data_IF_687435008361
#
_entry.id   IF_687435008361
#
_cell.length_a   1.000
_cell.length_b   1.000
_cell.length_c   1.000
_cell.angle_alpha   90.00
_cell.angle_beta   90.00
_cell.angle_gamma   90.00
#
_symmetry.space_group_name_H-M   'P 1'
#
loop_
_entity.id
_entity.type
_entity.pdbx_description
1 polymer ?
#
# COMPACT_ATOMS: atom_id res chain seq x y z
N UNK A 1 -12.87 -3.06 -20.48
CA UNK A 1 -11.75 -3.10 -19.67
C UNK A 1 -11.38 -1.49 -19.92
N UNK A 2 -11.63 -1.18 -19.24
CA UNK A 2 -10.94 0.69 -19.51
C UNK A 2 -9.86 0.89 -18.43
N UNK A 3 -8.90 0.82 -19.28
CA UNK A 3 -7.27 1.18 -18.16
C UNK A 3 -7.23 2.36 -17.05
N UNK A 4 -6.73 2.50 -16.15
CA UNK A 4 -6.77 2.82 -15.41
C UNK A 4 -5.63 4.29 -16.20
N UNK A 5 -6.38 5.35 -15.91
CA UNK A 5 -5.83 6.35 -16.39
C UNK A 5 -4.53 7.29 -15.45
N UNK A 6 -3.44 7.05 -15.86
CA UNK A 6 -2.12 7.58 -15.85
C UNK A 6 -1.75 9.00 -14.60
N UNK A 7 -1.41 8.25 -13.55
CA UNK A 7 -0.95 9.72 -12.59
C UNK A 7 -0.08 10.63 -12.70
N UNK A 8 0.70 11.29 -12.36
CA UNK A 8 1.39 12.74 -12.47
C UNK A 8 2.93 11.68 -12.93
N UNK A 9 2.96 10.88 -12.42
CA UNK A 9 4.63 10.52 -12.68
C UNK A 9 5.12 9.55 -13.36
N UNK A 10 3.96 9.54 -14.28
CA UNK A 10 4.32 8.74 -15.98
C UNK A 10 4.51 6.78 -15.31
N UNK A 11 4.18 6.30 -14.31
CA UNK A 11 4.38 5.15 -14.07
C UNK A 11 2.84 4.49 -14.03
N UNK A 12 2.83 3.25 -14.97
CA UNK A 12 1.98 2.66 -15.04
C UNK A 12 1.24 1.89 -13.26
N UNK A 13 -0.20 1.79 -12.54
CA UNK A 13 -0.27 1.66 -11.53
C UNK A 13 0.14 0.18 -11.69
N UNK A 14 0.74 -0.68 -10.77
CA UNK A 14 0.67 -1.95 -10.87
C UNK A 14 -0.46 -2.48 -11.14
N UNK A 15 -0.81 -3.62 -11.38
CA UNK A 15 -2.08 -4.20 -11.35
C UNK A 15 -2.50 -4.89 -10.34
N UNK A 16 -4.20 -4.44 -9.89
CA UNK A 16 -4.91 -4.66 -8.23
C UNK A 16 -4.58 -5.95 -8.02
N UNK A 17 -4.78 -6.07 -6.53
CA UNK A 17 -4.24 -7.35 -5.97
C UNK A 17 -5.35 -9.14 -6.58
N UNK A 18 -6.64 -8.61 -6.94
CA UNK A 18 -7.07 -9.35 -8.58
C UNK A 18 -6.31 -10.14 -9.56
N UNK A 19 -5.23 -8.91 -10.10
CA UNK A 19 -4.90 -9.44 -11.39
C UNK A 19 -3.92 -10.90 -11.26
N UNK A 20 -3.97 -11.18 -9.65
CA UNK A 20 -2.41 -11.89 -9.90
C UNK A 20 -2.70 -13.32 -9.58
N UNK A 21 -4.26 -13.52 -9.46
CA UNK A 21 -4.86 -14.91 -9.37
C UNK A 21 -5.06 -15.30 -7.99
N UNK A 22 -6.12 -15.85 -7.68
CA UNK A 22 -6.52 -16.16 -6.12
C UNK A 22 -5.95 -17.16 -5.40
N UNK A 23 -4.76 -17.56 -6.36
CA UNK A 23 -3.30 -18.77 -5.75
C UNK A 23 -2.12 -17.51 -5.47
N UNK A 24 -2.06 -16.54 -5.33
CA UNK A 24 -0.69 -15.68 -5.73
C UNK A 24 -0.12 -15.73 -4.83
N UNK A 25 -0.37 -15.91 -3.69
CA UNK A 25 0.42 -16.71 -1.95
C UNK A 25 1.16 -17.26 -1.85
N UNK A 26 0.80 -18.92 -3.40
CA UNK A 26 1.53 -20.25 -3.32
C UNK A 26 1.90 -21.09 -4.24
N UNK A 27 1.92 -19.96 -5.60
CA UNK A 27 1.77 -20.28 -6.94
C UNK A 27 3.52 -20.29 -6.95
N UNK A 28 4.12 -19.59 -6.63
CA UNK A 28 5.91 -20.20 -6.71
C UNK A 28 5.90 -21.32 -5.81
N UNK A 29 6.85 -21.83 -6.80
CA UNK A 29 6.96 -23.70 -5.54
C UNK A 29 7.96 -22.74 -4.26
N UNK A 30 7.64 -23.33 -2.95
CA UNK A 30 8.40 -22.87 -2.02
C UNK A 30 8.90 -22.09 -1.49
N UNK A 31 7.74 -20.65 -2.16
CA UNK A 31 7.89 -19.37 -1.98
C UNK A 31 6.48 -18.71 -1.39
N UNK A 32 6.09 -18.76 0.10
CA UNK A 32 5.16 -18.44 0.67
C UNK A 32 5.12 -16.27 0.12
N UNK A 33 3.85 -15.89 -0.27
CA UNK A 33 3.79 -14.45 -0.61
C UNK A 33 3.00 -13.99 0.01
N UNK A 34 2.96 -12.26 -0.16
CA UNK A 34 1.79 -11.55 0.62
C UNK A 34 1.89 -10.47 -0.40
N UNK A 35 0.66 -10.01 -0.16
CA UNK A 35 0.37 -8.49 -0.69
C UNK A 35 1.02 -7.14 -0.27
N UNK A 36 1.86 -6.95 -1.00
CA UNK A 36 2.23 -5.52 -0.85
C UNK A 36 1.87 -4.49 -1.75
N UNK A 37 1.27 -3.57 -0.74
CA UNK A 37 0.16 -2.23 -1.32
C UNK A 37 1.20 -0.87 -1.20
N UNK A 38 1.09 0.13 -2.30
CA UNK A 38 1.30 1.27 -2.38
C UNK A 38 0.19 2.32 -3.07
N UNK A 39 0.15 3.16 -2.40
CA UNK A 39 0.10 4.08 -0.96
C UNK A 39 -0.19 2.60 0.21
N UNK A 40 0.47 2.38 1.45
CA UNK A 40 0.13 1.55 2.01
C UNK A 40 -1.08 1.87 2.98
N UNK A 41 -1.77 0.42 3.56
CA UNK A 41 -2.83 0.37 4.00
C UNK A 41 -3.07 1.33 5.25
N UNK A 42 -1.81 1.57 5.77
CA UNK A 42 -2.02 2.61 7.23
C UNK A 42 -1.77 3.76 6.80
N UNK A 43 -1.47 4.43 6.02
CA UNK A 43 -1.45 5.53 5.84
C UNK A 43 -3.30 6.53 5.30
N UNK A 44 -3.14 7.27 4.85
CA UNK A 44 -4.63 8.14 4.69
C UNK A 44 -5.22 7.92 3.01
N UNK A 45 -4.18 7.84 2.38
CA UNK A 45 -4.20 7.57 0.69
C UNK A 45 -4.01 5.84 0.47
N UNK A 46 -3.95 5.58 1.48
CA UNK A 46 -3.56 4.16 1.58
C UNK A 46 -4.59 2.97 0.70
N UNK A 47 -4.24 1.98 0.69
CA UNK A 47 -4.98 0.55 0.10
C UNK A 47 -6.55 0.67 0.91
N UNK A 48 -6.63 0.93 1.90
CA UNK A 48 -7.64 0.63 3.14
C UNK A 48 -8.59 1.71 3.21
N UNK A 49 -8.14 2.78 1.99
CA UNK A 49 -9.15 4.23 2.00
C UNK A 49 -10.70 4.24 1.72
N UNK A 50 -10.96 3.30 0.86
CA UNK A 50 -12.18 2.95 0.43
C UNK A 50 -12.83 1.79 1.96
N UNK A 51 -12.45 1.31 2.49
CA UNK A 51 -12.86 0.45 3.73
C UNK A 51 -13.25 1.70 4.87
N UNK A 52 -12.08 2.64 4.55
CA UNK A 52 -12.64 3.71 6.03
C UNK A 52 -13.60 5.11 5.60
N UNK A 53 -13.75 5.42 3.97
CA UNK A 53 -14.68 6.21 3.78
C UNK A 53 -14.94 5.46 1.73
N UNK A 54 -16.47 5.47 2.09
CA UNK A 54 -16.92 4.42 0.88
C UNK A 54 -17.08 5.42 -0.16
N UNK A 55 -16.76 7.00 -0.26
CA UNK A 55 -16.83 7.90 -1.00
C UNK A 55 -15.37 7.65 -1.51
N UNK A 56 -14.50 7.47 -1.61
CA UNK A 56 -12.98 7.04 -2.02
C UNK A 56 -13.22 6.23 -3.69
N UNK A 57 -11.98 6.28 -4.13
CA UNK A 57 -12.31 5.10 -5.48
C UNK A 57 -12.00 4.03 -4.66
N UNK A 58 -12.54 2.40 -5.03
CA UNK A 58 -12.22 1.38 -4.62
C UNK A 58 -10.95 1.63 -5.09
N UNK A 59 -9.93 0.14 -5.03
CA UNK A 59 -8.79 -0.24 -5.63
C UNK A 59 -7.52 0.76 -6.09
N UNK A 60 -7.57 1.60 -5.81
CA UNK A 60 -7.17 2.95 -6.06
C UNK A 60 -5.76 2.76 -5.36
N UNK A 61 -4.79 1.49 -5.79
CA UNK A 61 -3.56 1.59 -5.02
C UNK A 61 -3.12 0.53 -5.76
N UNK A 62 -1.45 0.54 -5.73
CA UNK A 62 -0.50 -0.21 -6.86
C UNK A 62 -0.29 -1.90 -5.65
N UNK A 63 -0.22 -2.79 -6.13
CA UNK A 63 -0.08 -4.65 -5.32
C UNK A 63 0.68 -5.49 -6.53
N UNK A 64 1.81 -5.48 -5.08
CA UNK A 64 2.51 -6.85 -5.38
C UNK A 64 3.04 -7.88 -4.87
N UNK A 65 2.89 -9.51 -4.95
CA UNK A 65 3.30 -10.22 -4.80
C UNK A 65 4.77 -10.50 -4.06
N UNK A 66 5.06 -10.52 -2.97
CA UNK A 66 6.26 -9.95 -2.27
C UNK A 66 6.51 -11.09 -1.72
N UNK A 67 7.99 -12.12 -1.65
CA UNK A 67 7.92 -12.94 -0.06
C UNK A 67 7.65 -12.74 0.89
N UNK A 68 6.59 -13.79 2.03
CA UNK A 68 6.23 -13.09 3.09
C UNK A 68 7.32 -12.86 3.94
N UNK A 69 8.62 -13.30 4.05
CA UNK A 69 10.07 -12.55 4.83
C UNK A 69 10.17 -11.27 4.62
N UNK A 70 10.15 -11.05 3.19
CA UNK A 70 10.86 -10.17 2.76
C UNK A 70 9.58 -8.83 3.32
N UNK A 71 8.25 -9.07 3.06
CA UNK A 71 7.06 -7.98 2.95
C UNK A 71 7.07 -7.90 5.03
N UNK A 72 6.91 -9.12 5.25
CA UNK A 72 6.88 -8.77 6.79
C UNK A 72 8.05 -8.16 7.45
N UNK A 73 9.34 -8.08 6.87
CA UNK A 73 10.75 -7.67 7.40
C UNK A 73 10.53 -5.78 7.45
N UNK A 74 9.73 -5.44 6.14
CA UNK A 74 9.67 -4.15 5.43
C UNK A 74 8.28 -3.73 6.59
N UNK A 75 7.43 -4.56 6.82
CA UNK A 75 6.40 -3.84 7.90
C UNK A 75 6.88 -3.76 9.04
N UNK A 76 7.17 -4.77 9.35
CA UNK A 76 7.98 -4.61 11.00
C UNK A 76 8.76 -2.58 10.74
N UNK A 77 9.61 -2.55 10.00
CA UNK A 77 10.71 -1.55 9.71
C UNK A 77 9.93 0.00 9.87
N UNK A 78 8.99 -0.43 9.02
CA UNK A 78 8.17 0.63 8.76
C UNK A 78 7.43 0.99 9.60
N UNK A 79 6.57 0.37 10.51
CA UNK A 79 5.57 -0.29 11.59
C UNK A 79 6.90 1.10 13.13
N UNK A 80 7.83 -0.13 13.25
CA UNK A 80 8.81 0.75 14.07
C UNK A 80 9.24 2.23 13.66
N UNK A 81 9.60 2.71 12.75
CA UNK A 81 9.28 4.24 11.90
C UNK A 81 8.44 5.10 12.92
N UNK A 82 7.57 4.86 12.31
CA UNK A 82 5.88 5.48 12.25
C UNK A 82 5.87 5.23 14.14
N UNK A 83 6.16 4.18 14.89
CA UNK A 83 6.22 4.20 16.27
C UNK A 83 7.23 5.83 16.58
N UNK A 84 8.12 5.45 16.35
CA UNK A 84 9.44 5.92 17.26
C UNK A 84 9.09 7.64 16.79
N UNK A 85 8.39 7.83 15.08
CA UNK A 85 8.49 9.37 14.86
C UNK A 85 7.00 9.83 15.71
N UNK A 86 6.30 9.17 16.22
CA UNK A 86 4.92 9.44 16.57
C UNK A 86 4.06 10.36 15.55
N UNK A 87 4.06 9.22 14.51
CA UNK A 87 3.40 9.64 13.53
C UNK A 87 1.81 8.95 13.75
N UNK A 88 1.06 9.93 13.95
CA UNK A 88 -0.57 8.96 14.85
C UNK A 88 -1.48 10.23 14.51
N UNK A 89 -2.28 9.15 13.65
CA UNK A 89 -3.12 9.43 12.58
C UNK A 89 -3.54 11.06 12.38
N UNK A 90 -2.81 11.67 12.01
CA UNK A 90 -2.61 13.07 12.24
C UNK A 90 -3.32 13.71 11.81
N UNK A 91 -4.50 14.50 12.26
CA UNK A 91 -5.01 15.93 12.43
C UNK A 91 -5.47 16.61 13.60
N UNK A 92 -4.67 17.61 13.27
CA UNK A 92 -5.32 18.87 14.33
C UNK A 92 -5.99 19.49 14.06
N UNK A 93 -7.20 19.06 13.65
CA UNK A 93 -8.87 19.74 13.75
C UNK A 93 -8.94 19.89 12.00
N UNK A 94 -8.23 20.30 11.33
CA UNK A 94 -8.63 21.03 9.81
C UNK A 94 -7.73 20.26 9.02
N UNK A 95 -5.90 20.29 9.58
CA UNK A 95 -4.76 20.34 8.86
C UNK A 95 -4.45 18.56 9.38
N UNK A 96 -3.51 18.23 8.43
CA UNK A 96 -3.25 16.90 8.56
C UNK A 96 -1.16 17.41 8.96
N UNK A 97 -1.47 16.54 9.81
CA UNK A 97 0.24 16.72 10.78
C UNK A 97 0.99 15.55 10.86
N UNK A 98 0.69 14.98 10.09
CA UNK A 98 1.38 13.54 10.51
C UNK A 98 1.64 13.70 9.11
N UNK A 99 2.81 13.15 8.35
CA UNK A 99 3.15 12.93 6.76
C UNK A 99 4.65 12.59 6.84
N UNK A 100 5.12 11.42 5.95
CA UNK A 100 6.32 11.11 5.23
C UNK A 100 6.38 10.83 4.11
N UNK A 101 8.01 11.01 2.94
CA UNK A 101 8.07 10.88 1.96
C UNK A 101 9.05 9.42 1.95
N UNK A 102 8.49 8.95 1.18
CA UNK A 102 8.70 7.63 0.88
C UNK A 102 10.11 7.76 -0.48
N UNK A 103 11.15 7.69 -0.26
CA UNK A 103 12.26 7.76 -1.46
C UNK A 103 12.98 6.26 -1.76
N UNK A 104 12.61 5.85 -2.91
CA UNK A 104 13.96 4.53 -3.21
C UNK A 104 14.63 5.08 -4.35
N UNK A 105 15.63 5.08 -4.44
CA UNK A 105 17.02 5.93 -4.51
C UNK A 105 17.84 4.70 -5.46
#
# INVERSE_FOLDING_TARGET
MTQATTGPTGVPPLPPVWSWGSDYATSVPGVNRECDEYPFASTYEGAAQHAKDSSKPKDNYSARPLPKTDNGAAGNILKAFMDRNRILDGFNGKEEVDGYLVTVS
#
